data_IF_862682253996
#
_entry.id   IF_862682253996
#
_cell.length_a   1.000
_cell.length_b   1.000
_cell.length_c   1.000
_cell.angle_alpha   90.00
_cell.angle_beta   90.00
_cell.angle_gamma   90.00
#
_symmetry.space_group_name_H-M   'P 1'
#
loop_
_entity.id
_entity.type
_entity.pdbx_description
1 polymer ?
#
# COMPACT_ATOMS: atom_id res chain seq x y z
N UNK A 1 -44.81 -47.01 47.40
CA UNK A 1 -44.72 -48.61 47.11
C UNK A 1 -45.44 -49.00 45.62
N UNK A 2 -43.97 -49.25 44.86
CA UNK A 2 -44.00 -49.31 43.59
C UNK A 2 -44.45 -50.06 42.78
N UNK A 3 -45.77 -50.31 41.92
CA UNK A 3 -46.40 -51.36 41.20
C UNK A 3 -45.30 -52.06 40.16
N UNK A 4 -45.07 -53.69 40.48
CA UNK A 4 -44.11 -54.04 39.25
C UNK A 4 -44.74 -54.13 38.42
N UNK A 5 -44.62 -54.21 37.22
CA UNK A 5 -45.16 -54.41 35.83
C UNK A 5 -44.89 -55.98 36.01
N UNK A 6 -45.75 -56.97 35.85
CA UNK A 6 -45.83 -58.43 35.14
C UNK A 6 -45.73 -58.84 33.85
N UNK A 7 -44.66 -59.16 33.55
CA UNK A 7 -44.83 -59.78 32.27
C UNK A 7 -44.83 -61.40 32.19
N UNK A 8 -45.61 -62.25 31.57
CA UNK A 8 -46.27 -63.60 32.15
C UNK A 8 -45.44 -64.28 31.53
N UNK A 9 -43.78 -64.06 31.04
CA UNK A 9 -42.82 -64.71 30.36
C UNK A 9 -41.72 -64.49 30.39
N UNK A 10 -41.00 -64.33 32.00
CA UNK A 10 -39.54 -64.36 31.45
C UNK A 10 -38.75 -62.79 31.94
N UNK A 11 -38.40 -62.33 32.30
CA UNK A 11 -38.21 -60.61 33.10
C UNK A 11 -38.55 -59.56 33.91
N UNK A 12 -38.29 -59.86 35.10
CA UNK A 12 -38.63 -58.74 35.61
C UNK A 12 -38.24 -57.44 35.82
N UNK A 13 -38.83 -56.89 34.43
CA UNK A 13 -38.00 -55.26 34.95
C UNK A 13 -38.42 -54.17 35.96
N UNK A 14 -37.81 -54.04 37.44
CA UNK A 14 -38.32 -53.12 38.55
C UNK A 14 -38.65 -51.90 37.42
N UNK A 15 -39.35 -51.31 38.05
CA UNK A 15 -39.82 -49.63 37.70
C UNK A 15 -38.48 -48.76 37.64
N UNK A 16 -37.59 -48.72 39.16
CA UNK A 16 -36.45 -48.13 39.16
C UNK A 16 -35.50 -48.77 37.99
N UNK A 17 -34.88 -49.99 37.98
CA UNK A 17 -34.21 -50.14 36.85
C UNK A 17 -34.36 -49.46 35.19
N UNK A 18 -35.74 -49.36 35.10
CA UNK A 18 -36.11 -48.67 33.48
C UNK A 18 -35.89 -47.05 34.29
N UNK A 19 -36.36 -46.57 35.35
CA UNK A 19 -36.02 -44.90 35.33
C UNK A 19 -34.41 -44.75 35.16
N UNK A 20 -33.18 -45.54 35.82
CA UNK A 20 -31.65 -45.48 36.13
C UNK A 20 -31.66 -45.74 34.69
N UNK A 21 -32.09 -46.74 33.49
CA UNK A 21 -31.51 -46.67 32.40
C UNK A 21 -31.98 -44.95 31.40
N UNK A 22 -33.62 -44.75 31.85
CA UNK A 22 -33.33 -43.34 30.82
C UNK A 22 -32.63 -42.92 31.69
N UNK A 23 -32.21 -42.38 32.72
CA UNK A 23 -31.64 -41.04 33.52
C UNK A 23 -29.54 -41.79 32.88
N UNK A 24 -29.36 -42.70 32.37
CA UNK A 24 -27.95 -43.15 32.40
C UNK A 24 -28.29 -42.80 30.87
N UNK A 25 -29.17 -43.20 29.74
CA UNK A 25 -29.31 -42.47 28.54
C UNK A 25 -29.25 -41.00 28.58
N UNK A 26 -30.05 -40.14 29.21
CA UNK A 26 -29.87 -38.91 29.15
C UNK A 26 -28.43 -38.21 29.89
N UNK A 27 -27.59 -38.84 30.24
CA UNK A 27 -26.59 -38.41 30.67
C UNK A 27 -25.66 -38.56 29.93
N UNK A 28 -26.06 -39.87 28.96
CA UNK A 28 -24.45 -40.48 27.87
C UNK A 28 -25.28 -39.44 26.77
N UNK A 29 -26.41 -39.31 26.33
CA UNK A 29 -26.77 -38.28 25.09
C UNK A 29 -26.49 -36.95 25.76
N UNK A 30 -26.83 -36.52 26.40
CA UNK A 30 -26.11 -34.89 27.05
C UNK A 30 -24.44 -34.69 27.34
N UNK A 31 -23.93 -35.97 27.34
CA UNK A 31 -22.28 -36.01 27.55
C UNK A 31 -22.22 -36.16 26.20
N UNK A 32 -22.52 -36.74 24.74
CA UNK A 32 -22.00 -36.88 23.94
C UNK A 32 -22.55 -35.97 23.03
N UNK A 33 -23.36 -35.27 23.32
CA UNK A 33 -24.40 -33.57 22.24
C UNK A 33 -23.21 -32.86 22.49
N UNK A 34 -22.68 -32.37 24.14
CA UNK A 34 -21.68 -31.59 24.15
C UNK A 34 -20.28 -32.07 23.79
N UNK A 35 -20.10 -33.25 23.86
CA UNK A 35 -18.70 -33.46 23.13
C UNK A 35 -18.68 -33.06 22.04
N UNK A 36 -19.76 -33.31 21.07
CA UNK A 36 -19.53 -33.45 20.22
C UNK A 36 -19.63 -31.89 19.37
N UNK A 37 -20.32 -31.07 20.42
CA UNK A 37 -20.52 -29.64 19.86
C UNK A 37 -19.49 -29.29 19.55
N UNK A 38 -18.29 -29.03 21.04
CA UNK A 38 -17.05 -28.96 21.41
C UNK A 38 -16.34 -29.19 20.37
N UNK A 39 -16.09 -30.14 19.66
CA UNK A 39 -15.54 -30.78 18.77
C UNK A 39 -15.45 -30.02 17.40
N UNK A 40 -17.05 -29.78 16.55
CA UNK A 40 -17.72 -29.26 15.67
C UNK A 40 -16.86 -27.91 16.26
N UNK A 41 -17.28 -27.08 17.33
CA UNK A 41 -16.68 -26.22 16.67
C UNK A 41 -15.23 -25.74 17.38
N UNK A 42 -14.47 -26.92 18.18
CA UNK A 42 -13.30 -26.51 17.81
C UNK A 42 -12.82 -26.83 16.15
N UNK A 43 -12.91 -28.02 15.98
CA UNK A 43 -12.64 -27.87 14.26
C UNK A 43 -13.01 -26.77 13.23
N UNK A 44 -14.32 -26.38 13.45
CA UNK A 44 -15.01 -24.88 12.68
C UNK A 44 -13.55 -23.74 13.12
N UNK A 45 -13.35 -23.35 14.17
CA UNK A 45 -12.12 -22.75 15.14
C UNK A 45 -10.94 -22.31 14.08
N UNK A 46 -10.49 -23.94 13.83
CA UNK A 46 -8.79 -24.02 13.43
C UNK A 46 -8.86 -23.85 11.88
N UNK A 47 -10.89 -24.15 11.06
CA UNK A 47 -10.46 -24.12 9.74
C UNK A 47 -10.75 -22.13 9.88
N UNK A 48 -11.35 -21.89 10.44
CA UNK A 48 -11.47 -20.24 10.12
C UNK A 48 -10.14 -19.81 10.31
N UNK A 49 -8.85 -20.37 11.17
CA UNK A 49 -8.15 -19.56 11.83
C UNK A 49 -6.99 -20.40 10.55
N UNK A 50 -7.15 -20.93 10.17
CA UNK A 50 -6.22 -21.66 8.63
C UNK A 50 -6.73 -20.61 7.40
N UNK A 51 -7.88 -20.59 7.43
CA UNK A 51 -8.48 -19.67 6.38
C UNK A 51 -8.19 -18.20 6.87
N UNK A 52 -7.83 -17.30 7.12
CA UNK A 52 -7.43 -16.20 7.89
C UNK A 52 -5.75 -16.50 7.57
N UNK A 53 -4.68 -17.49 8.41
CA UNK A 53 -3.89 -17.47 7.83
C UNK A 53 -2.93 -17.33 6.45
N UNK A 54 -4.27 -18.24 5.61
CA UNK A 54 -3.80 -18.45 4.23
C UNK A 54 -4.21 -17.03 3.56
N UNK A 55 -4.98 -15.99 4.06
CA UNK A 55 -5.53 -14.79 3.71
C UNK A 55 -4.26 -13.91 4.35
N UNK A 56 -3.76 -14.07 4.73
CA UNK A 56 -2.18 -13.15 5.72
C UNK A 56 -1.40 -12.71 4.82
N UNK A 57 -1.30 -14.32 4.32
CA UNK A 57 -0.15 -14.57 3.45
C UNK A 57 -0.02 -14.65 2.34
N UNK A 58 -1.23 -14.31 1.51
CA UNK A 58 -1.72 -13.70 0.20
C UNK A 58 -1.89 -12.32 0.25
N UNK A 59 -2.23 -11.40 0.99
CA UNK A 59 -2.05 -10.36 1.58
C UNK A 59 -0.45 -9.85 1.39
N UNK A 60 0.55 -10.09 2.34
CA UNK A 60 2.05 -10.23 2.16
C UNK A 60 2.57 -10.28 0.84
N UNK A 61 2.62 -11.43 0.11
CA UNK A 61 2.74 -11.99 -0.85
C UNK A 61 2.27 -10.70 -2.33
N UNK A 62 1.28 -10.53 -2.38
CA UNK A 62 1.11 -8.97 -3.25
C UNK A 62 1.98 -7.66 -2.53
N UNK A 63 1.89 -7.62 -1.30
CA UNK A 63 2.97 -6.40 -1.14
C UNK A 63 4.45 -6.84 -1.42
N UNK A 64 4.28 -8.00 -1.63
CA UNK A 64 6.55 -8.10 -1.87
C UNK A 64 6.76 -8.95 -3.55
N UNK A 65 5.03 -8.92 -4.11
CA UNK A 65 5.55 -9.39 -5.60
C UNK A 65 5.78 -8.28 -6.54
N UNK A 66 5.63 -7.06 -6.24
CA UNK A 66 5.98 -5.73 -7.18
C UNK A 66 6.45 -4.93 -5.80
N UNK A 67 7.36 -5.33 -5.88
CA UNK A 67 8.20 -4.29 -5.29
C UNK A 67 8.87 -2.74 -5.90
N UNK A 68 8.32 -2.66 -7.08
CA UNK A 68 8.49 -1.57 -8.07
C UNK A 68 7.49 -1.91 -9.07
N UNK A 69 6.99 -0.47 -9.32
CA UNK A 69 5.40 -0.20 -10.18
C UNK A 69 6.05 -0.39 -11.94
N UNK A 70 5.67 -0.57 -12.81
CA UNK A 70 5.48 -0.85 -13.93
C UNK A 70 7.03 -1.73 -14.98
N UNK A 71 6.34 -1.11 -16.40
CA UNK A 71 7.61 -2.23 -17.03
C UNK A 71 8.41 -1.14 -17.34
N UNK A 72 9.54 -1.45 -16.52
CA UNK A 72 11.14 -0.81 -16.57
C UNK A 72 11.73 -1.16 -17.42
N UNK A 73 12.48 -0.16 -17.90
CA UNK A 73 13.69 -0.85 -18.61
C UNK A 73 14.52 -1.53 -17.65
N UNK A 74 15.20 -2.96 -18.43
CA UNK A 74 16.23 -3.61 -17.62
C UNK A 74 17.50 -2.66 -16.67
N UNK A 75 18.04 -1.78 -17.53
CA UNK A 75 18.93 -0.32 -17.46
C UNK A 75 18.42 0.07 -15.82
N UNK A 76 17.00 0.54 -15.99
CA UNK A 76 16.45 0.85 -14.57
C UNK A 76 16.49 0.11 -13.39
N UNK A 77 16.00 -0.99 -13.48
CA UNK A 77 15.90 -2.10 -12.63
C UNK A 77 17.56 -2.46 -11.92
N UNK A 78 18.46 -2.63 -12.60
CA UNK A 78 19.85 -3.40 -12.90
C UNK A 78 20.56 -2.16 -11.79
N UNK A 79 20.30 -0.42 -12.18
CA UNK A 79 20.88 0.33 -12.25
C UNK A 79 20.43 1.24 -10.92
N UNK A 80 19.66 1.42 -10.70
CA UNK A 80 18.57 2.14 -9.68
C UNK A 80 17.87 1.17 -9.02
N UNK A 81 16.91 0.44 -8.91
CA UNK A 81 16.46 -0.39 -7.73
C UNK A 81 16.96 -2.14 -6.99
N UNK A 82 18.11 -2.10 -7.52
CA UNK A 82 18.51 -2.93 -7.04
C UNK A 82 19.64 -2.50 -5.78
N UNK A 83 20.23 -1.09 -6.59
CA UNK A 83 21.18 -0.26 -5.54
C UNK A 83 20.78 0.35 -4.14
N UNK A 84 19.28 0.84 -4.48
CA UNK A 84 18.38 1.52 -3.32
C UNK A 84 18.15 0.85 -2.43
N UNK A 85 17.94 1.38 -1.32
CA UNK A 85 17.88 0.57 -0.02
C UNK A 85 16.81 1.16 0.52
N UNK A 86 15.57 0.73 0.01
CA UNK A 86 14.02 1.07 0.97
C UNK A 86 13.88 0.44 1.95
N UNK A 87 12.82 0.93 2.69
CA UNK A 87 13.28 0.15 4.08
C UNK A 87 11.39 0.72 4.50
N UNK A 88 10.52 1.21 3.16
CA UNK A 88 9.41 1.60 3.29
C UNK A 88 8.53 0.00 2.99
N UNK A 89 7.33 0.08 2.76
CA UNK A 89 6.42 -1.21 2.67
C UNK A 89 6.27 -0.17 1.20
N UNK A 90 6.54 -0.53 0.22
CA UNK A 90 5.51 -0.05 -0.98
C UNK A 90 5.07 -1.08 -1.75
N UNK A 91 3.90 -0.58 -2.52
CA UNK A 91 3.05 -1.05 -2.73
C UNK A 91 2.63 -0.35 -4.10
N UNK A 92 2.65 -1.07 -5.44
CA UNK A 92 2.33 -0.97 -6.97
C UNK A 92 0.81 -1.29 -7.01
N UNK A 93 0.12 -0.09 -6.98
CA UNK A 93 -1.07 -0.34 -7.45
C UNK A 93 -1.64 -1.03 -8.74
N UNK A 94 -0.20 -0.27 -10.08
CA UNK A 94 -0.23 -0.64 -11.24
C UNK A 94 -0.23 -2.40 -11.57
N UNK A 95 0.95 -2.92 -11.33
CA UNK A 95 0.89 -4.42 -11.80
C UNK A 95 0.38 -5.00 -10.61
N UNK A 96 -0.02 -4.75 -9.97
CA UNK A 96 -0.64 -5.76 -8.54
C UNK A 96 -2.00 -6.08 -9.17
N UNK A 97 -2.56 -5.60 -10.36
CA UNK A 97 -3.77 -5.99 -11.27
C UNK A 97 -3.74 -6.50 -12.66
N UNK A 98 -2.40 -6.94 -12.94
CA UNK A 98 -1.92 -7.57 -14.49
C UNK A 98 -2.47 -8.92 -14.54
N UNK A 99 -2.88 -9.90 -12.99
CA UNK A 99 -2.67 -11.14 -13.04
C UNK A 99 -4.21 -11.24 -12.75
N UNK A 100 -4.87 -12.61 -13.44
CA UNK A 100 -6.39 -12.73 -12.71
C UNK A 100 -6.42 -13.53 -11.57
N UNK A 101 -6.09 -12.88 -10.54
CA UNK A 101 -6.12 -13.23 -9.01
C UNK A 101 -7.19 -12.97 -8.39
N UNK A 102 -8.54 -13.54 -8.91
CA UNK A 102 -9.86 -13.44 -7.92
C UNK A 102 -9.70 -13.74 -6.27
N UNK A 103 -10.22 -12.26 -5.90
CA UNK A 103 -10.13 -12.10 -4.44
C UNK A 103 -8.99 -11.26 -3.99
N UNK A 104 -8.24 -10.29 -4.72
CA UNK A 104 -7.59 -9.20 -3.85
C UNK A 104 -7.93 -7.94 -4.71
N UNK A 105 -8.44 -7.09 -3.61
CA UNK A 105 -8.69 -5.68 -4.15
C UNK A 105 -7.95 -5.00 -3.00
N UNK A 106 -7.98 -3.45 -3.25
CA UNK A 106 -7.77 -2.46 -2.22
C UNK A 106 -7.91 -1.14 -2.87
N UNK A 107 -8.18 -0.54 -1.37
CA UNK A 107 -9.00 1.33 -1.63
C UNK A 107 -7.62 1.92 -0.99
N UNK A 108 -7.16 2.95 -2.07
CA UNK A 108 -6.98 3.90 -1.65
C UNK A 108 -7.27 5.41 -1.39
N UNK A 109 -7.11 5.85 -0.03
CA UNK A 109 -7.78 7.03 0.02
C UNK A 109 -7.31 8.18 -0.66
N UNK A 110 -7.94 9.01 -1.42
CA UNK A 110 -7.42 9.99 -1.54
C UNK A 110 -6.42 11.25 -0.97
N UNK A 111 -5.18 11.71 -1.33
CA UNK A 111 -4.33 12.06 -1.29
C UNK A 111 -4.95 14.03 -1.29
N UNK A 112 -5.00 14.53 0.01
CA UNK A 112 -5.21 16.08 -0.30
C UNK A 112 -4.65 16.75 -1.35
N UNK A 113 -3.00 16.33 -1.38
CA UNK A 113 -2.24 17.02 -2.59
C UNK A 113 -2.31 16.41 -4.02
N UNK A 114 -3.00 15.26 -4.06
CA UNK A 114 -2.89 14.35 -5.32
C UNK A 114 -4.52 15.84 -6.21
N UNK A 115 -5.01 16.13 -5.54
CA UNK A 115 -6.13 17.43 -6.32
C UNK A 115 -5.27 18.49 -6.45
N UNK A 116 -4.44 19.07 -5.63
CA UNK A 116 -3.80 20.08 -5.85
C UNK A 116 -2.52 20.04 -6.98
N UNK A 117 -2.36 18.71 -7.78
CA UNK A 117 -0.97 18.84 -8.67
C UNK A 117 -2.18 18.51 -10.29
N UNK A 118 -3.19 18.10 -9.95
CA UNK A 118 -4.31 18.74 -11.18
C UNK A 118 -4.24 20.07 -12.17
N UNK A 119 -4.48 21.06 -11.18
CA UNK A 119 -4.80 22.36 -11.18
C UNK A 119 -2.87 23.18 -11.84
N UNK A 120 -1.66 22.16 -11.48
CA UNK A 120 -0.74 22.31 -11.40
C UNK A 120 -0.07 21.58 -12.30
N UNK A 121 -0.18 20.79 -12.69
CA UNK A 121 -0.17 19.99 -14.14
C UNK A 121 -0.65 20.07 -15.27
N UNK A 122 -1.83 20.52 -15.15
CA UNK A 122 -1.96 21.43 -16.47
C UNK A 122 -1.95 22.57 -16.93
N UNK A 123 -1.16 23.16 -16.50
CA UNK A 123 -0.11 24.41 -16.63
C UNK A 123 0.74 23.94 -17.21
N UNK A 124 1.74 24.78 -18.28
CA UNK A 124 3.14 24.43 -19.00
C UNK A 124 4.22 23.63 -17.93
N UNK A 125 3.70 23.25 -16.33
CA UNK A 125 5.40 22.67 -15.76
C UNK A 125 4.87 21.16 -15.91
N UNK A 126 4.37 19.99 -16.83
CA UNK A 126 4.80 19.40 -17.27
C UNK A 126 5.22 18.12 -17.11
N UNK A 127 4.78 17.46 -15.70
CA UNK A 127 5.37 16.67 -15.01
C UNK A 127 5.34 15.24 -15.48
N UNK A 128 4.70 14.59 -16.54
CA UNK A 128 4.64 13.96 -17.46
C UNK A 128 4.03 12.67 -16.22
N UNK A 129 3.25 13.30 -15.19
CA UNK A 129 1.92 12.80 -14.65
C UNK A 129 0.84 12.42 -14.97
N UNK A 130 0.16 10.82 -15.64
CA UNK A 130 -1.42 11.15 -16.07
C UNK A 130 -2.06 10.47 -14.74
N UNK A 131 -3.16 11.25 -14.52
CA UNK A 131 -4.09 10.63 -13.49
C UNK A 131 -4.53 9.43 -13.99
N UNK A 132 -4.44 8.40 -13.11
CA UNK A 132 -4.95 7.18 -13.17
C UNK A 132 -5.89 7.00 -12.52
N UNK A 133 -7.34 6.86 -13.06
CA UNK A 133 -8.35 6.64 -12.35
C UNK A 133 -8.82 4.83 -12.28
N UNK A 134 -8.94 4.81 -10.79
CA UNK A 134 -9.28 3.46 -10.57
C UNK A 134 -10.53 3.50 -10.32
N UNK A 135 -11.31 2.61 -10.77
CA UNK A 135 -13.26 2.56 -11.21
C UNK A 135 -13.39 1.37 -10.08
N UNK A 136 -14.10 1.73 -8.92
CA UNK A 136 -14.63 0.40 -8.12
C UNK A 136 -16.07 0.49 -8.18
N UNK A 137 -16.46 -0.33 -9.34
CA UNK A 137 -17.86 -0.46 -9.71
C UNK A 137 -18.85 0.98 -10.06
N UNK A 138 -19.92 1.46 -10.40
CA UNK A 138 -20.05 2.44 -10.92
C UNK A 138 -20.06 3.75 -9.88
N UNK A 139 -19.99 4.01 -8.63
CA UNK A 139 -19.84 4.96 -8.37
C UNK A 139 -18.40 5.55 -7.37
N UNK A 140 -17.52 4.71 -7.08
CA UNK A 140 -16.50 4.87 -6.58
C UNK A 140 -15.28 4.91 -7.24
N UNK A 141 -14.45 6.16 -7.41
CA UNK A 141 -13.21 6.18 -8.03
C UNK A 141 -12.47 6.53 -7.01
N UNK A 142 -11.18 6.58 -7.17
CA UNK A 142 -9.88 7.30 -6.84
C UNK A 142 -8.79 7.44 -7.94
N UNK A 143 -8.32 8.19 -7.95
CA UNK A 143 -7.33 8.52 -8.73
C UNK A 143 -5.45 8.87 -7.67
N UNK A 144 -5.03 8.18 -8.60
CA UNK A 144 -3.27 8.18 -8.36
C UNK A 144 -2.85 9.22 -9.40
N UNK A 145 -2.12 9.35 -9.24
CA UNK A 145 -0.88 10.60 -10.42
C UNK A 145 0.06 10.13 -10.42
N UNK A 146 0.31 9.32 -11.75
CA UNK A 146 1.62 8.59 -12.16
C UNK A 146 2.13 8.44 -13.32
N UNK A 147 3.76 8.57 -13.84
CA UNK A 147 3.89 8.49 -15.10
C UNK A 147 4.55 7.12 -15.09
N UNK A 148 4.44 6.71 -14.38
CA UNK A 148 4.31 4.47 -14.11
C UNK A 148 3.90 3.97 -15.13
N UNK A 149 1.93 4.63 -15.21
CA UNK A 149 1.19 3.41 -16.43
C UNK A 149 0.54 4.50 -16.43
N UNK A 150 -0.30 4.20 -18.11
CA UNK A 150 -1.24 4.71 -19.15
C UNK A 150 -2.60 4.02 -18.57
N UNK A 151 -3.80 3.79 -18.22
CA UNK A 151 -4.64 3.64 -17.79
C UNK A 151 -4.92 2.08 -16.95
N UNK A 152 -6.08 1.58 -16.65
CA UNK A 152 -5.97 0.56 -15.59
C UNK A 152 -7.56 0.58 -15.59
N UNK A 153 -7.97 -0.49 -16.27
CA UNK A 153 -9.50 -0.95 -15.85
C UNK A 153 -9.54 -1.94 -14.52
N UNK A 154 -10.02 -1.95 -13.33
CA UNK A 154 -10.09 -2.57 -11.90
C UNK A 154 -10.97 -3.65 -12.89
N UNK A 155 -11.18 -5.01 -13.04
CA UNK A 155 -11.94 -6.10 -13.22
C UNK A 155 -12.93 -5.78 -12.44
N UNK A 156 -14.54 -5.78 -12.75
CA UNK A 156 -15.67 -5.44 -11.97
C UNK A 156 -15.76 -6.66 -10.69
N UNK A 157 -15.99 -5.98 -9.69
CA UNK A 157 -16.02 -7.30 -8.47
C UNK A 157 -17.53 -7.51 -8.41
N UNK A 158 -17.88 -8.56 -8.95
CA UNK A 158 -18.88 -9.26 -9.07
C UNK A 158 -18.46 -10.83 -9.35
N UNK A 159 -18.57 -11.78 -8.52
CA UNK A 159 -17.88 -13.12 -8.54
C UNK A 159 -17.87 -13.72 -7.19
N UNK A 160 -18.52 -14.17 -6.23
CA UNK A 160 -18.60 -14.89 -5.81
C UNK A 160 -17.35 -15.63 -4.25
N UNK A 161 -17.06 -14.54 -3.47
CA UNK A 161 -16.32 -15.06 -2.72
C UNK A 161 -17.27 -14.88 -0.98
N UNK A 162 -16.75 -15.82 -0.44
CA UNK A 162 -18.05 -16.61 0.65
C UNK A 162 -17.42 -15.33 2.08
N UNK A 163 -16.42 -14.96 1.87
CA UNK A 163 -15.82 -14.38 2.93
C UNK A 163 -14.97 -13.53 2.78
N UNK A 164 -14.64 -11.59 2.70
CA UNK A 164 -13.72 -10.70 2.65
C UNK A 164 -13.63 -10.06 3.86
N UNK A 165 -11.97 -10.46 3.99
CA UNK A 165 -11.32 -9.83 5.41
C UNK A 165 -10.35 -8.24 4.71
N UNK A 166 -10.51 -7.37 5.51
CA UNK A 166 -9.98 -5.95 5.71
C UNK A 166 -8.41 -5.76 6.28
N UNK A 167 -7.75 -5.25 5.75
CA UNK A 167 -6.59 -4.76 6.04
C UNK A 167 -6.24 -3.51 6.17
N UNK A 168 -6.06 -2.79 6.96
CA UNK A 168 -5.76 -1.04 6.84
C UNK A 168 -4.10 -1.15 7.21
N UNK A 169 -3.34 -0.81 6.05
CA UNK A 169 -1.90 -0.57 6.10
C UNK A 169 -1.35 0.86 5.38
N UNK A 170 -0.48 1.41 5.92
CA UNK A 170 0.47 2.65 5.46
C UNK A 170 1.32 2.09 4.66
N UNK A 171 1.15 2.52 3.25
CA UNK A 171 2.25 1.83 2.31
C UNK A 171 2.68 2.93 1.60
N UNK A 172 3.53 2.87 0.53
CA UNK A 172 4.44 4.37 -0.07
C UNK A 172 3.80 3.69 -1.36
N UNK A 173 3.65 4.66 -2.24
CA UNK A 173 2.80 4.22 -3.83
C UNK A 173 3.84 4.86 -4.48
N UNK A 174 4.70 4.38 -5.07
CA UNK A 174 5.08 5.47 -6.08
C UNK A 174 4.89 6.04 -7.33
N UNK A 175 5.11 7.58 -7.69
CA UNK A 175 4.12 8.82 -7.90
C UNK A 175 5.40 8.91 -9.42
N UNK A 176 6.32 9.44 -8.80
CA UNK A 176 7.35 9.61 -10.04
C UNK A 176 8.23 8.80 -10.30
N UNK A 177 8.54 8.38 -11.34
CA UNK A 177 10.09 7.42 -11.66
C UNK A 177 10.63 8.18 -12.74
N UNK A 178 11.56 7.75 -13.41
CA UNK A 178 12.01 8.20 -14.57
C UNK A 178 13.77 8.15 -14.89
N UNK A 179 14.55 8.08 -16.04
CA UNK A 179 15.58 8.20 -16.42
C UNK A 179 15.57 9.65 -17.39
N UNK A 180 16.80 10.54 -16.93
CA UNK A 180 17.25 11.16 -18.04
C UNK A 180 18.50 11.05 -18.29
N UNK A 181 18.80 10.95 -19.60
CA UNK A 181 20.25 10.69 -19.81
C UNK A 181 21.25 11.94 -20.70
N UNK A 182 22.63 12.09 -20.67
CA UNK A 182 22.76 13.11 -21.24
C UNK A 182 22.59 14.55 -20.71
N UNK A 183 21.93 14.31 -20.08
CA UNK A 183 21.39 16.25 -19.22
C UNK A 183 22.76 16.84 -18.09
N UNK A 184 22.62 17.95 -18.09
CA UNK A 184 23.38 18.82 -16.78
C UNK A 184 22.76 18.87 -16.06
N UNK A 185 21.21 18.72 -15.51
CA UNK A 185 20.45 18.89 -15.06
C UNK A 185 18.85 18.33 -15.04
N UNK A 186 18.35 17.55 -13.63
CA UNK A 186 17.13 17.03 -13.75
C UNK A 186 16.21 17.94 -12.06
N UNK A 187 14.92 17.26 -12.59
CA UNK A 187 14.14 17.93 -11.73
C UNK A 187 12.94 16.94 -11.14
N UNK A 188 13.08 16.82 -10.15
CA UNK A 188 12.25 16.02 -9.15
C UNK A 188 11.51 16.77 -7.99
N UNK A 189 10.23 15.87 -7.48
CA UNK A 189 8.85 16.74 -7.59
C UNK A 189 8.72 16.14 -6.39
N UNK A 190 8.22 16.40 -4.87
CA UNK A 190 7.55 16.21 -4.21
C UNK A 190 6.45 16.44 -3.11
N UNK A 191 5.60 15.83 -2.79
CA UNK A 191 4.58 16.71 -1.65
C UNK A 191 5.32 16.10 -0.25
N UNK A 192 4.25 16.94 0.56
CA UNK A 192 3.90 16.39 2.45
C UNK A 192 4.64 15.42 2.75
N UNK A 193 4.81 14.88 3.41
CA UNK A 193 5.12 12.89 3.14
C UNK A 193 6.01 12.66 2.73
N UNK A 194 6.39 12.97 1.08
CA UNK A 194 6.89 12.18 -0.06
C UNK A 194 8.55 11.85 0.09
N UNK A 195 9.05 10.51 -0.10
CA UNK A 195 10.08 10.80 -0.38
C UNK A 195 10.90 10.12 -1.72
N UNK A 196 11.88 11.42 -2.07
CA UNK A 196 12.42 11.22 -3.02
C UNK A 196 13.65 10.72 -2.77
N UNK A 197 13.98 9.85 -4.21
CA UNK A 197 14.96 9.13 -4.32
C UNK A 197 15.93 9.36 -5.83
N UNK A 198 17.02 9.39 -5.97
CA UNK A 198 17.56 9.75 -7.43
C UNK A 198 19.35 9.09 -7.14
N UNK A 199 19.33 8.73 -7.95
CA UNK A 199 20.88 8.39 -8.40
C UNK A 199 21.42 9.27 -9.81
N UNK A 200 22.53 9.94 -9.20
CA UNK A 200 23.58 10.82 -10.36
C UNK A 200 24.80 10.00 -10.88
N UNK A 201 25.48 9.98 -11.89
CA UNK A 201 26.85 9.60 -11.89
C UNK A 201 28.08 10.53 -12.09
N UNK A 202 27.45 11.60 -12.25
CA UNK A 202 28.41 12.90 -11.82
C UNK A 202 28.34 13.57 -10.70
N UNK A 203 29.23 14.49 -10.60
CA UNK A 203 29.19 15.31 -9.53
C UNK A 203 27.90 16.36 -9.50
N UNK A 204 27.47 16.37 -8.41
CA UNK A 204 26.39 17.49 -8.31
C UNK A 204 27.40 18.81 -7.87
N UNK A 205 26.87 20.22 -8.57
CA UNK A 205 27.03 21.33 -8.28
C UNK A 205 26.26 22.38 -7.78
N UNK A 206 24.80 22.29 -7.84
CA UNK A 206 24.09 23.11 -7.30
C UNK A 206 22.81 22.40 -7.20
N UNK A 207 22.21 22.87 -6.10
CA UNK A 207 20.80 22.54 -5.63
C UNK A 207 19.78 23.67 -5.48
N UNK A 208 18.64 23.29 -6.19
CA UNK A 208 17.79 24.96 -5.63
C UNK A 208 16.65 23.91 -5.65
N UNK A 209 15.55 24.95 -5.08
CA UNK A 209 14.07 24.52 -5.09
C UNK A 209 13.21 25.63 -5.24
N UNK A 210 11.72 25.18 -5.76
CA UNK A 210 10.67 25.87 -5.31
C UNK A 210 9.53 25.45 -5.24
N UNK A 211 8.62 26.58 -4.63
CA UNK A 211 7.01 25.41 -4.40
C UNK A 211 6.60 25.94 -6.01
N UNK A 212 5.80 25.19 -6.38
CA UNK A 212 5.27 24.86 -7.60
C UNK A 212 3.84 25.34 -7.28
N UNK A 213 3.64 26.70 -7.73
CA UNK A 213 2.16 27.78 -7.06
C UNK A 213 2.10 28.66 -8.42
N UNK A 214 0.82 28.83 -9.21
CA UNK A 214 0.87 29.92 -9.87
C UNK A 214 0.54 31.52 -9.17
N UNK A 215 1.04 31.65 -7.93
CA UNK A 215 1.11 32.50 -7.32
C UNK A 215 2.30 32.91 -6.87
N UNK A 216 2.81 33.81 -7.39
CA UNK A 216 4.52 33.93 -6.93
C UNK A 216 4.58 35.11 -5.84
N UNK A 217 3.71 35.55 -5.09
CA UNK A 217 3.76 36.18 -3.98
C UNK A 217 3.71 35.29 -2.51
N UNK A 218 3.36 34.12 -3.10
CA UNK A 218 3.06 33.20 -1.57
C UNK A 218 4.57 32.63 -1.12
N UNK A 219 4.80 32.47 0.13
CA UNK A 219 6.26 31.88 0.54
C UNK A 219 5.91 31.33 1.55
N UNK A 220 6.43 29.67 1.49
CA UNK A 220 6.18 28.71 2.27
C UNK A 220 7.43 27.96 3.43
N UNK A 221 7.13 27.73 4.76
CA UNK A 221 7.85 27.00 5.16
C UNK A 221 7.98 25.62 5.04
N UNK A 222 8.87 24.84 4.31
CA UNK A 222 9.34 23.50 4.25
C UNK A 222 10.73 23.24 4.42
N UNK A 223 9.97 22.11 5.41
CA UNK A 223 11.21 21.14 6.16
C UNK A 223 11.55 20.17 5.70
N UNK A 224 12.65 19.88 5.35
CA UNK A 224 12.99 18.27 4.52
C UNK A 224 14.46 18.15 5.03
N UNK A 225 14.41 16.45 4.63
CA UNK A 225 16.01 15.84 4.62
C UNK A 225 16.24 15.70 3.62
N UNK A 226 17.98 15.98 3.62
CA UNK A 226 18.61 15.37 2.91
C UNK A 226 20.19 14.13 2.99
N UNK A 227 19.72 13.06 2.36
CA UNK A 227 20.67 12.52 2.87
C UNK A 227 20.88 11.74 4.63
N UNK A 228 19.69 12.03 5.20
CA UNK A 228 19.54 12.20 6.94
C UNK A 228 19.55 13.65 7.05
N UNK A 229 20.36 14.37 6.81
CA UNK A 229 20.55 15.97 7.30
C UNK A 229 19.18 16.29 7.25
N UNK A 230 18.58 17.55 8.33
CA UNK A 230 17.44 18.11 8.33
C UNK A 230 17.83 19.68 7.77
N UNK A 231 17.37 20.42 6.76
CA UNK A 231 16.67 21.25 5.89
C UNK A 231 15.39 21.92 6.67
N UNK A 232 15.66 23.36 6.55
CA UNK A 232 14.18 24.48 7.01
C UNK A 232 14.76 25.59 5.93
N UNK A 233 13.64 25.59 5.35
CA UNK A 233 13.95 26.70 4.06
C UNK A 233 12.51 27.38 4.24
N UNK A 234 12.53 28.41 3.83
CA UNK A 234 11.36 29.24 3.02
C UNK A 234 11.50 28.98 1.14
N UNK A 235 10.70 28.73 0.78
CA UNK A 235 10.43 28.96 -0.62
C UNK A 235 9.38 29.34 -1.08
N UNK A 236 9.44 29.78 -2.35
CA UNK A 236 8.40 30.29 -2.86
C UNK A 236 8.63 29.87 -4.79
N UNK A 237 7.51 30.70 -5.10
CA UNK A 237 7.48 30.18 -7.35
C UNK A 237 9.10 30.38 -7.83
N UNK A 238 9.84 31.12 -7.44
CA UNK A 238 10.77 31.23 -7.91
C UNK A 238 12.38 30.33 -7.48
N UNK A 239 13.05 29.61 -7.89
CA UNK A 239 14.21 28.51 -7.57
C UNK A 239 14.97 29.54 -7.04
N UNK A 240 15.62 28.79 -5.75
CA UNK A 240 16.70 29.20 -5.52
C UNK A 240 17.33 28.32 -4.25
N UNK A 241 18.86 28.92 -4.54
CA UNK A 241 19.70 27.78 -3.85
C UNK A 241 19.44 27.39 -3.00
N UNK A 242 19.07 26.34 -1.99
CA UNK A 242 18.73 25.69 -0.98
C UNK A 242 19.70 25.36 -0.17
N UNK A 243 20.98 25.57 -0.34
CA UNK A 243 22.48 25.54 0.10
C UNK A 243 22.97 23.71 0.35
N UNK A 244 22.35 22.71 -0.01
CA UNK A 244 22.34 21.27 -0.08
C UNK A 244 23.28 20.82 -0.52
N UNK A 245 23.83 21.45 -1.96
CA UNK A 245 25.05 20.67 -2.42
C UNK A 245 26.23 20.07 -1.76
N UNK A 246 26.65 20.21 -0.56
CA UNK A 246 27.71 20.05 0.14
C UNK A 246 27.04 17.91 1.03
N UNK A 247 25.92 17.95 0.92
CA UNK A 247 25.39 16.81 1.68
C UNK A 247 24.72 15.62 0.41
N UNK A 248 25.14 16.45 -0.76
CA UNK A 248 24.94 15.84 -1.91
C UNK A 248 25.86 15.01 -2.70
N UNK A 249 26.01 13.66 -2.81
CA UNK A 249 26.84 12.95 -3.28
C UNK A 249 26.66 12.45 -4.84
N UNK A 250 27.92 12.22 -5.28
CA UNK A 250 27.78 11.07 -6.79
C UNK A 250 26.93 9.83 -6.44
N UNK A 251 26.76 9.14 -7.05
CA UNK A 251 25.53 7.79 -6.61
C UNK A 251 24.04 8.52 -6.34
N UNK A 252 23.71 7.09 -5.53
CA UNK A 252 22.27 7.71 -4.86
C UNK A 252 21.99 8.65 -3.34
N UNK A 253 21.17 9.42 -3.89
CA UNK A 253 20.85 10.53 -2.97
C UNK A 253 19.41 9.95 -2.48
N UNK A 254 18.73 10.97 -1.42
CA UNK A 254 17.64 10.66 -0.60
C UNK A 254 17.32 12.39 -0.40
N UNK A 255 15.85 12.45 -0.90
CA UNK A 255 15.35 13.53 -0.05
C UNK A 255 13.91 13.01 0.49
N UNK A 256 13.68 13.17 1.91
CA UNK A 256 12.59 13.22 2.68
C UNK A 256 11.60 14.53 2.96
N UNK A 257 10.45 14.70 2.55
CA UNK A 257 9.74 15.96 2.96
C UNK A 257 8.83 15.82 4.37
N UNK A 258 9.64 16.44 5.17
CA UNK A 258 8.98 16.16 6.70
C UNK A 258 7.31 17.21 7.02
N UNK A 259 7.56 18.15 6.31
CA UNK A 259 6.25 19.25 6.57
C UNK A 259 6.81 20.20 5.67
N UNK A 260 5.82 20.11 4.96
CA UNK A 260 4.96 21.53 4.53
C UNK A 260 3.45 22.14 4.86
N UNK A 261 4.02 23.53 4.92
CA UNK A 261 2.64 24.40 5.48
C UNK A 261 1.75 24.76 3.94
N UNK A 262 1.66 23.85 2.92
CA UNK A 262 1.44 23.84 2.29
C UNK A 262 0.73 23.06 1.10
N UNK A 263 -0.16 23.14 0.44
CA UNK A 263 -1.00 21.73 -0.39
C UNK A 263 0.09 21.70 -1.64
N UNK A 264 1.03 22.65 -2.22
CA UNK A 264 1.80 22.89 -3.24
C UNK A 264 2.91 21.75 -3.12
N UNK A 265 3.15 21.40 -4.48
CA UNK A 265 4.18 20.58 -4.73
C UNK A 265 5.78 21.32 -4.43
N UNK A 266 7.01 20.81 -4.03
CA UNK A 266 8.20 21.48 -3.83
C UNK A 266 8.73 20.85 -4.92
N UNK A 267 9.28 21.59 -6.19
CA UNK A 267 10.31 20.82 -7.13
C UNK A 267 11.66 21.01 -6.87
N UNK A 268 12.72 20.56 -6.97
CA UNK A 268 14.28 20.46 -6.76
C UNK A 268 14.73 20.03 -8.19
N UNK A 269 15.66 21.08 -8.67
CA UNK A 269 16.24 20.86 -9.65
C UNK A 269 17.91 20.69 -9.16
N UNK A 270 18.44 19.79 -9.48
CA UNK A 270 19.68 19.17 -9.19
C UNK A 270 20.64 19.10 -10.49
N UNK A 271 21.69 19.98 -10.44
CA UNK A 271 22.38 20.20 -11.73
C UNK A 271 24.14 19.99 -11.44
N UNK A 272 24.60 19.41 -12.42
CA UNK A 272 25.38 19.28 -12.38
C UNK A 272 27.01 19.70 -13.58
N UNK A 273 28.45 19.37 -13.19
CA UNK A 273 29.22 19.86 -13.99
C UNK A 273 29.42 19.46 -15.54
N UNK A 274 29.12 18.42 -15.59
CA UNK A 274 28.81 17.56 -17.18
C UNK A 274 27.75 16.86 -17.18
N UNK A 275 27.11 16.59 -18.94
CA UNK A 275 26.52 16.03 -18.60
C UNK A 275 26.53 14.44 -18.27
N UNK A 276 25.46 14.14 -17.59
CA UNK A 276 25.25 12.88 -16.47
C UNK A 276 23.71 12.48 -16.76
N UNK A 277 23.90 10.96 -16.36
CA UNK A 277 22.52 10.28 -16.04
C UNK A 277 21.79 10.51 -15.00
N UNK A 278 20.75 10.53 -15.27
CA UNK A 278 19.97 10.40 -13.74
C UNK A 278 18.96 9.53 -13.79
N UNK A 279 18.72 8.91 -12.46
CA UNK A 279 17.72 7.71 -12.21
C UNK A 279 16.72 8.41 -11.21
N UNK A 280 15.26 8.20 -11.17
CA UNK A 280 14.84 8.91 -9.96
C UNK A 280 13.97 8.26 -9.66
N UNK A 281 12.65 8.40 -8.36
CA UNK A 281 11.50 7.97 -7.66
C UNK A 281 11.04 8.50 -6.80
N UNK A 282 9.98 8.88 -6.80
CA UNK A 282 9.49 9.84 -5.81
C UNK A 282 8.23 8.72 -5.08
N UNK A 283 8.28 8.77 -3.76
CA UNK A 283 7.20 7.54 -2.87
C UNK A 283 6.54 8.40 -2.19
N UNK A 284 4.99 7.78 -2.40
CA UNK A 284 3.99 8.91 -2.05
C UNK A 284 3.05 8.21 -0.27
N UNK A 285 3.30 8.50 0.57
CA UNK A 285 2.78 7.77 1.88
C UNK A 285 1.15 7.60 1.27
N UNK A 286 0.31 6.61 1.46
CA UNK A 286 -1.03 6.18 1.42
C UNK A 286 -1.11 5.22 2.42
N UNK A 287 -2.57 5.58 2.86
CA UNK A 287 -3.78 4.51 3.70
C UNK A 287 -4.42 3.66 2.69
N UNK A 288 -3.71 2.53 2.87
CA UNK A 288 -4.74 1.71 1.77
C UNK A 288 -5.34 0.25 2.70
N UNK A 289 -6.40 0.30 2.33
CA UNK A 289 -7.18 -0.59 2.84
C UNK A 289 -7.71 -1.83 1.87
N UNK A 290 -6.83 -2.92 2.04
CA UNK A 290 -6.11 -4.04 0.98
C UNK A 290 -7.99 -5.68 1.73
N UNK A 291 -8.46 -5.60 0.50
CA UNK A 291 -9.19 -6.50 0.70
C UNK A 291 -9.06 -7.82 0.21
N UNK A 292 -9.69 -8.99 0.78
CA UNK A 292 -8.89 -10.40 0.25
C UNK A 292 -10.39 -11.28 0.74
N UNK A 293 -10.40 -11.91 -0.54
CA UNK A 293 -11.68 -13.06 -0.62
C UNK A 293 -11.06 -13.98 -0.73
N UNK A 294 -12.10 -15.36 0.20
CA UNK A 294 -11.88 -16.44 0.05
C UNK A 294 -12.93 -17.91 0.01
#
# INVERSE_FOLDING_TARGET
MLKKLKSNKGYVFTYEAVIIAFIFMGIFYLGYTTYNYNILASLEEKKDTEKFHKILLLKDLFLKKYDFPGSYNEDYIENFTNKIKLNEKIFDPCNNFTEELNGFYFITLPNEYDETLDEVASGNNNFNLNRIEFNFSNEEYFSVYSNVVTDFTLPNSSGGYSTLVYFNENLYIPKITGVTKNTTEVKVYGCNGDHIYFEVDKKIINASARIISNNEELSFNVTFTVNGQIYKKELNSTSKDIGITPNLKKGINEIRILSLNTTYPVEFTIETNDSANFYYLTLSPRNVTILVGS
#
